data_IF_123693518966
#
_entry.id   IF_123693518966
#
_cell.length_a   1.000
_cell.length_b   1.000
_cell.length_c   1.000
_cell.angle_alpha   90.00
_cell.angle_beta   90.00
_cell.angle_gamma   90.00
#
_symmetry.space_group_name_H-M   'P 1'
#
loop_
_entity.id
_entity.type
_entity.pdbx_description
1 polymer ?
#
# COMPACT_ATOMS: atom_id res chain seq x y z
N UNK A 1 -11.97 4.02 3.41
CA UNK A 1 -10.92 2.69 3.58
C UNK A 1 -9.42 2.59 3.56
N UNK A 2 -8.83 2.98 2.47
CA UNK A 2 -7.25 3.11 2.26
C UNK A 2 -6.65 3.98 3.17
N UNK A 3 -7.07 4.83 3.60
CA UNK A 3 -6.22 5.61 4.87
C UNK A 3 -6.92 5.31 5.91
N UNK A 4 -8.11 4.71 6.34
CA UNK A 4 -8.71 4.13 7.41
C UNK A 4 -7.80 2.74 7.97
N UNK A 5 -7.20 2.04 6.69
CA UNK A 5 -6.70 0.72 7.42
C UNK A 5 -4.53 1.14 7.36
N UNK A 6 -4.56 2.36 6.34
CA UNK A 6 -3.23 2.79 6.70
C UNK A 6 -2.90 3.34 8.11
N UNK A 7 -3.88 4.31 8.23
CA UNK A 7 -3.74 4.78 9.83
C UNK A 7 -4.19 3.73 10.83
N UNK A 8 -4.31 3.01 11.04
CA UNK A 8 -4.95 1.59 11.64
C UNK A 8 -6.40 2.03 12.26
N UNK A 9 -6.80 2.45 12.17
CA UNK A 9 -8.39 3.33 11.93
C UNK A 9 -9.16 1.78 11.95
N UNK A 10 -8.82 0.94 11.26
CA UNK A 10 -9.71 -0.33 10.77
C UNK A 10 -8.35 -1.24 10.40
N UNK A 11 -8.99 -2.27 10.54
CA UNK A 11 -7.77 -3.81 10.24
C UNK A 11 -7.37 -4.07 9.12
N UNK A 12 -6.56 -4.08 8.93
CA UNK A 12 -5.69 -5.07 7.32
C UNK A 12 -6.72 -6.17 6.94
N UNK A 13 -7.49 -6.74 7.80
CA UNK A 13 -8.25 -8.47 7.55
C UNK A 13 -9.48 -7.11 7.06
N UNK A 14 -10.36 -6.35 7.99
CA UNK A 14 -11.83 -5.29 7.13
C UNK A 14 -11.48 -4.84 5.86
N UNK A 15 -10.15 -4.58 5.37
CA UNK A 15 -9.41 -3.93 4.28
C UNK A 15 -9.08 -4.77 3.13
N UNK A 16 -9.33 -5.94 3.80
CA UNK A 16 -9.33 -7.02 2.89
C UNK A 16 -10.46 -7.80 2.27
N UNK A 17 -11.13 -7.76 3.27
CA UNK A 17 -12.95 -8.14 2.99
C UNK A 17 -13.57 -7.04 1.81
N UNK A 18 -13.59 -5.75 2.46
CA UNK A 18 -13.83 -4.54 1.79
C UNK A 18 -12.81 -4.73 0.09
N UNK A 19 -11.74 -5.02 0.04
CA UNK A 19 -11.01 -5.67 -1.41
C UNK A 19 -11.77 -6.68 -2.61
N UNK A 20 -12.05 -7.42 -1.54
CA UNK A 20 -12.49 -8.85 -2.21
C UNK A 20 -13.75 -8.67 -2.78
N UNK A 21 -14.61 -7.68 -1.91
CA UNK A 21 -15.69 -7.11 -2.41
C UNK A 21 -16.37 -6.58 -3.35
N UNK A 22 -14.73 -5.65 -4.18
CA UNK A 22 -14.87 -4.92 -5.13
C UNK A 22 -15.45 -5.60 -6.52
N UNK A 23 -15.75 -4.94 -7.61
CA UNK A 23 -15.25 -5.51 -8.79
C UNK A 23 -14.09 -5.47 -9.60
N UNK A 24 -13.44 -5.78 -10.48
CA UNK A 24 -12.10 -6.22 -11.20
C UNK A 24 -11.62 -4.80 -11.16
N UNK A 25 -12.18 -3.93 -11.88
CA UNK A 25 -12.01 -2.37 -12.42
C UNK A 25 -12.06 -1.51 -11.18
N UNK A 26 -12.74 -1.92 -10.03
CA UNK A 26 -12.80 -1.13 -8.88
C UNK A 26 -11.07 -1.51 -7.70
N UNK A 27 -11.24 -2.99 -7.91
CA UNK A 27 -9.76 -3.51 -7.15
C UNK A 27 -8.63 -2.79 -7.66
N UNK A 28 -8.39 -2.71 -9.55
CA UNK A 28 -7.27 -2.14 -9.89
C UNK A 28 -7.23 -0.57 -9.82
N UNK A 29 -8.40 -0.07 -9.87
CA UNK A 29 -8.42 1.45 -9.28
C UNK A 29 -8.24 1.76 -7.85
N UNK A 30 -8.19 0.86 -6.86
CA UNK A 30 -7.46 0.83 -5.45
C UNK A 30 -6.24 0.70 -5.71
N UNK A 31 -5.88 -0.84 -6.27
CA UNK A 31 -4.05 -0.47 -6.61
C UNK A 31 -3.62 0.01 -7.15
N UNK A 32 -4.12 1.50 -8.04
CA UNK A 32 -3.20 1.93 -8.62
C UNK A 32 -3.36 3.57 -7.28
N UNK A 33 -4.48 3.52 -7.16
CA UNK A 33 -4.61 4.41 -5.87
C UNK A 33 -3.22 4.89 -4.79
N UNK A 34 -3.36 3.20 -4.16
CA UNK A 34 -2.47 3.42 -3.16
C UNK A 34 -1.16 3.39 -3.99
N UNK A 35 -0.37 3.32 -5.27
CA UNK A 35 0.67 3.04 -5.96
C UNK A 35 0.82 4.55 -5.64
N UNK A 36 -0.13 5.93 -6.14
CA UNK A 36 -0.02 7.06 -6.12
C UNK A 36 0.87 7.10 -4.89
N UNK A 37 -0.34 6.88 -3.90
CA UNK A 37 0.26 7.33 -2.27
C UNK A 37 1.58 6.96 -2.47
N UNK A 38 1.85 5.73 -2.40
CA UNK A 38 2.79 5.46 -2.45
C UNK A 38 4.14 6.20 -2.81
N UNK A 39 3.85 7.01 -4.14
CA UNK A 39 5.03 7.73 -4.85
C UNK A 39 4.38 9.18 -3.99
N UNK A 40 3.69 9.65 -3.35
CA UNK A 40 3.51 10.85 -2.83
C UNK A 40 4.18 10.72 -1.17
N UNK A 41 4.04 9.48 -0.12
CA UNK A 41 4.88 9.18 0.63
C UNK A 41 6.30 9.08 0.65
N UNK A 42 6.90 9.46 -0.64
CA UNK A 42 7.74 8.90 -1.00
C UNK A 42 8.60 7.42 -0.03
N UNK A 43 8.31 6.37 -0.81
CA UNK A 43 8.47 5.29 -0.46
C UNK A 43 9.44 4.44 -0.48
N UNK A 44 10.19 4.23 0.65
CA UNK A 44 11.84 3.12 0.56
C UNK A 44 12.14 2.01 0.58
N UNK A 45 12.39 1.42 0.11
CA UNK A 45 12.92 -0.14 0.19
C UNK A 45 12.62 -0.75 1.56
N UNK A 46 12.97 0.40 2.48
CA UNK A 46 12.66 -0.43 3.64
C UNK A 46 11.21 -0.15 4.56
N UNK A 47 10.64 0.36 4.11
CA UNK A 47 9.23 0.60 4.03
C UNK A 47 8.60 -0.56 3.16
N UNK A 48 8.46 -0.76 1.90
CA UNK A 48 8.48 -2.20 1.65
C UNK A 48 9.01 -3.30 2.30
N UNK A 49 9.72 -3.58 3.11
CA UNK A 49 10.27 -4.69 3.72
C UNK A 49 9.51 -5.04 4.86
N UNK A 50 9.31 -3.21 5.64
CA UNK A 50 8.69 -3.62 6.94
C UNK A 50 7.32 -3.88 6.67
N UNK A 51 6.39 -3.13 5.83
CA UNK A 51 5.08 -3.87 4.84
C UNK A 51 4.99 -4.89 4.70
N UNK A 52 5.93 -5.90 4.04
CA UNK A 52 5.99 -7.07 4.31
C UNK A 52 5.24 -8.15 5.41
N UNK A 53 6.82 -7.38 6.02
CA UNK A 53 6.38 -8.52 7.34
C UNK A 53 4.93 -8.29 8.08
N UNK A 54 4.30 -7.17 7.67
CA UNK A 54 3.05 -6.61 8.01
C UNK A 54 1.87 -7.14 7.59
N UNK A 55 2.11 -7.18 5.86
CA UNK A 55 1.38 -7.63 4.88
C UNK A 55 0.32 -9.27 5.17
N UNK A 56 1.05 -10.13 5.72
CA UNK A 56 0.87 -11.87 6.07
C UNK A 56 1.11 -12.65 4.62
N UNK A 57 1.45 -11.92 3.57
CA UNK A 57 2.14 -12.24 2.55
C UNK A 57 3.49 -13.20 2.25
N UNK A 58 3.25 -14.31 1.93
CA UNK A 58 4.87 -15.17 2.01
C UNK A 58 5.93 -14.45 1.06
N UNK A 59 6.99 -14.18 1.63
CA UNK A 59 7.96 -13.35 1.31
C UNK A 59 8.62 -13.90 -0.66
N UNK A 60 7.99 -15.45 -0.91
CA UNK A 60 8.19 -15.62 -2.06
C UNK A 60 7.04 -15.17 -2.99
N UNK A 61 6.15 -14.78 -2.82
CA UNK A 61 5.05 -14.13 -4.04
C UNK A 61 5.30 -12.90 -4.38
N UNK A 62 5.03 -13.30 -5.66
CA UNK A 62 5.40 -11.52 -6.95
C UNK A 62 5.23 -10.89 -6.22
N UNK A 63 4.32 -9.86 -5.68
CA UNK A 63 4.20 -8.58 -4.97
C UNK A 63 5.32 -8.41 -3.97
N UNK A 64 5.48 -9.35 -2.71
CA UNK A 64 6.58 -9.74 -2.06
C UNK A 64 8.09 -9.45 -2.31
N UNK A 65 7.92 -10.49 -3.41
CA UNK A 65 9.84 -9.90 -3.97
C UNK A 65 9.69 -8.87 -4.92
N UNK A 66 8.68 -8.17 -5.43
CA UNK A 66 8.93 -6.66 -6.37
C UNK A 66 9.37 -5.73 -5.66
N UNK A 67 8.27 -5.77 -3.91
CA UNK A 67 8.03 -4.27 -3.58
C UNK A 67 9.51 -4.26 -2.34
N UNK A 68 10.17 -5.05 -2.34
CA UNK A 68 11.54 -5.17 -1.24
C UNK A 68 12.84 -4.93 -2.65
N UNK A 69 12.73 -4.70 -3.99
CA UNK A 69 13.68 -4.55 -4.98
C UNK A 69 13.96 -3.00 -5.36
N UNK A 70 15.00 -2.65 -5.44
CA UNK A 70 14.84 -1.23 -6.46
C UNK A 70 14.55 -1.32 -7.83
N UNK A 71 14.78 -0.32 -8.27
CA UNK A 71 14.48 1.43 -8.07
C UNK A 71 12.65 1.03 -7.59
N UNK A 72 12.29 1.32 -6.21
CA UNK A 72 11.30 1.12 -5.38
C UNK A 72 9.95 1.06 -6.34
N UNK A 73 10.10 2.55 -7.13
CA UNK A 73 8.80 2.91 -7.57
C UNK A 73 8.77 2.80 -8.84
N UNK A 74 9.90 1.86 -9.86
CA UNK A 74 9.48 1.04 -10.77
C UNK A 74 8.40 -0.54 -10.21
N UNK A 75 9.16 -0.75 -8.98
CA UNK A 75 8.23 -2.18 -8.93
C UNK A 75 6.80 -1.65 -8.08
N UNK A 76 6.73 -0.87 -7.31
CA UNK A 76 5.58 -0.55 -7.47
C UNK A 76 4.47 -0.43 -8.83
N UNK A 77 4.70 0.44 -9.63
CA UNK A 77 4.49 0.56 -10.81
C UNK A 77 3.91 -0.80 -11.61
N UNK A 78 4.78 -2.37 -11.53
CA UNK A 78 4.71 -3.68 -12.06
C UNK A 78 3.53 -4.09 -10.83
N UNK A 79 3.86 -3.77 -9.88
CA UNK A 79 3.04 -4.60 -8.99
C UNK A 79 1.20 -4.21 -8.83
N UNK A 80 1.06 -2.53 -9.16
CA UNK A 80 -0.29 -2.70 -9.78
C UNK A 80 -1.04 -2.86 -11.08
N UNK A 81 -0.09 -3.21 -11.78
CA UNK A 81 -0.25 -4.28 -13.28
C UNK A 81 -0.15 -5.68 -13.37
N UNK A 82 -0.04 -6.56 -12.06
CA UNK A 82 -0.15 -7.63 -12.05
C UNK A 82 -1.05 -8.31 -12.30
N UNK A 83 -1.20 -9.71 -12.65
CA UNK A 83 -2.63 -10.45 -12.87
C UNK A 83 -3.93 -10.31 -12.01
N UNK A 84 -5.13 -10.46 -12.04
CA UNK A 84 -6.17 -10.62 -11.35
C UNK A 84 -6.02 -11.26 -10.01
N UNK A 85 -5.41 -12.84 -10.60
CA UNK A 85 -5.12 -13.65 -9.39
C UNK A 85 -3.84 -13.25 -8.57
N UNK A 86 -3.21 -11.87 -8.92
CA UNK A 86 -2.63 -11.26 -7.91
C UNK A 86 -3.05 -10.16 -6.84
N UNK A 87 -4.05 -9.99 -7.53
CA UNK A 87 -4.70 -8.61 -6.81
C UNK A 87 -4.95 -8.03 -5.39
N UNK A 88 -5.32 -9.53 -4.61
CA UNK A 88 -5.22 -9.78 -3.49
C UNK A 88 -3.83 -9.57 -2.26
N UNK A 89 -3.16 -10.38 -3.30
CA UNK A 89 -1.63 -10.33 -3.15
C UNK A 89 -0.44 -8.99 -2.90
N UNK A 90 -1.21 -8.44 -3.90
CA UNK A 90 -0.86 -6.91 -4.40
C UNK A 90 -1.43 -6.15 -3.67
N UNK A 91 -2.60 -5.94 -3.28
CA UNK A 91 -3.36 -5.15 -1.88
C UNK A 91 -2.56 -5.14 -0.88
N UNK A 92 -2.15 -6.25 -0.31
CA UNK A 92 -1.96 -6.66 1.18
C UNK A 92 -0.36 -6.22 1.42
N UNK A 93 0.12 -6.29 0.22
CA UNK A 93 1.94 -5.34 0.23
C UNK A 93 1.83 -4.28 0.00
N UNK A 94 0.64 -3.78 -1.05
CA UNK A 94 0.66 -1.91 -1.16
C UNK A 94 0.72 -1.36 0.38
N UNK A 95 -0.92 -1.39 0.65
CA UNK A 95 -1.50 -1.15 1.73
C UNK A 95 -0.29 -0.96 3.27
N UNK A 96 0.14 -2.49 3.06
CA UNK A 96 1.06 -2.65 4.42
C UNK A 96 1.99 -1.43 4.53
N UNK A 97 2.44 -1.85 3.07
CA UNK A 97 3.47 -0.94 2.67
C UNK A 97 3.52 0.95 2.76
N UNK A 98 1.99 0.89 2.23
CA UNK A 98 2.09 2.35 2.37
C UNK A 98 1.47 2.58 3.54
N UNK A 99 0.89 2.25 4.81
CA UNK A 99 0.84 2.74 6.79
C UNK A 99 2.16 2.49 7.08
N UNK A 100 3.18 1.97 6.31
CA UNK A 100 4.41 2.38 7.11
C UNK A 100 5.33 3.54 6.41
N UNK A 101 5.26 3.70 4.98
CA UNK A 101 5.44 4.97 4.89
C UNK A 101 4.87 6.30 5.18
N UNK A 102 3.43 6.43 5.05
CA UNK A 102 2.81 7.61 5.24
C UNK A 102 2.92 7.46 6.87
N UNK A 103 2.87 6.35 8.09
CA UNK A 103 3.62 6.59 9.47
C UNK A 103 4.71 7.41 9.45
N UNK A 104 5.81 6.86 8.86
CA UNK A 104 7.09 7.97 8.71
C UNK A 104 7.18 8.91 8.29
N UNK A 105 6.47 8.76 7.42
CA UNK A 105 5.97 10.80 6.45
C UNK A 105 5.66 11.48 7.48
N UNK A 106 4.09 11.57 8.10
CA UNK A 106 3.67 12.29 9.63
C UNK A 106 4.69 12.74 10.65
N UNK A 107 5.75 11.54 10.91
CA UNK A 107 6.40 11.92 11.80
C UNK A 107 7.55 12.50 11.12
N UNK A 108 8.37 12.77 10.16
CA UNK A 108 9.75 12.87 9.72
C UNK A 108 9.46 14.19 9.00
N UNK A 109 8.79 14.49 8.23
CA UNK A 109 8.38 15.50 6.99
C UNK A 109 7.11 16.12 7.89
N UNK A 110 5.93 15.73 7.58
CA UNK A 110 4.76 16.56 7.77
C UNK A 110 4.81 17.46 8.85
N UNK A 111 4.94 16.79 10.14
CA UNK A 111 4.81 17.33 11.71
C UNK A 111 3.61 18.44 11.31
N UNK A 112 2.54 17.85 11.16
CA UNK A 112 1.30 18.11 11.12
C UNK A 112 0.71 19.76 10.07
N UNK A 113 1.86 20.01 9.05
CA UNK A 113 1.37 20.97 8.33
C UNK A 113 1.08 20.38 7.15
N UNK A 114 0.62 19.08 6.86
CA UNK A 114 0.13 18.83 5.49
C UNK A 114 -0.96 18.22 5.52
N UNK A 115 -1.09 18.85 4.45
CA UNK A 115 -2.93 19.18 3.62
C UNK A 115 -3.27 17.38 2.93
N UNK A 116 -2.58 16.75 2.99
CA UNK A 116 -2.64 15.93 1.79
C UNK A 116 -3.95 14.98 2.23
N UNK A 117 -4.41 15.11 1.09
CA UNK A 117 -6.02 14.24 0.84
C UNK A 117 -6.29 12.90 1.19
N UNK A 118 -4.72 12.21 1.51
CA UNK A 118 -4.79 10.85 1.66
C UNK A 118 -4.33 10.64 3.83
N UNK A 119 -4.07 11.55 3.76
CA UNK A 119 -4.13 12.03 5.23
C UNK A 119 -5.31 11.66 6.13
N UNK A 120 -6.45 12.61 5.41
CA UNK A 120 -8.14 13.03 5.66
C UNK A 120 -8.47 11.41 5.70
N UNK A 121 -8.84 10.91 7.10
CA UNK A 121 -9.70 10.28 7.31
C UNK A 121 -11.42 10.42 6.83
N UNK A 122 -11.47 10.50 5.33
CA UNK A 122 -13.09 10.86 4.91
C UNK A 122 -13.76 9.77 4.84
#
# INVERSE_FOLDING_TARGET
>A
MINEVAQEVRSLEEGVEWFSGLVTEEQQSVLHEIALYLMQAHVTVKDGRKGLEKSGVKATMTPAVLIVREPILEQVGKIERLPQQEYLKAFRVLISTFAVADTRRRETECQGSCSHAWHNLS
#
